data_IF_838346630995
#
_entry.id   IF_838346630995
#
_cell.length_a   1.000
_cell.length_b   1.000
_cell.length_c   1.000
_cell.angle_alpha   90.00
_cell.angle_beta   90.00
_cell.angle_gamma   90.00
#
_symmetry.space_group_name_H-M   'P 1'
#
loop_
_entity.id
_entity.type
_entity.pdbx_description
1 polymer ?
#
# COMPACT_ATOMS: atom_id res chain seq x y z
N UNK A 1 -3.53 12.91 13.65
CA UNK A 1 -2.99 11.75 13.45
C UNK A 1 -1.56 11.69 13.62
N UNK A 2 -1.19 10.52 13.68
CA UNK A 2 0.19 10.53 13.84
C UNK A 2 1.07 9.46 13.00
N UNK A 3 2.22 8.82 12.79
CA UNK A 3 3.06 8.20 12.05
C UNK A 3 2.69 6.83 12.84
N UNK A 4 3.07 5.65 12.21
CA UNK A 4 2.80 4.63 13.29
C UNK A 4 4.03 4.05 12.46
N UNK A 5 4.73 2.97 13.45
CA UNK A 5 6.02 2.03 13.04
C UNK A 5 5.31 0.69 12.67
N UNK A 6 5.88 0.16 11.31
CA UNK A 6 5.26 -0.72 10.66
C UNK A 6 6.29 -1.65 10.47
N UNK A 7 6.51 -2.78 10.89
CA UNK A 7 7.27 -3.69 10.18
C UNK A 7 6.89 -4.25 8.69
N UNK A 8 8.11 -4.39 8.06
CA UNK A 8 7.98 -4.68 6.72
C UNK A 8 8.54 -5.59 6.32
N UNK A 9 8.56 -6.35 4.77
CA UNK A 9 9.57 -7.58 4.42
C UNK A 9 10.86 -6.76 3.92
N UNK A 10 12.10 -7.13 4.09
CA UNK A 10 13.42 -6.83 3.82
C UNK A 10 13.67 -6.19 2.43
N UNK A 11 13.28 -7.33 1.52
CA UNK A 11 13.19 -7.27 0.34
C UNK A 11 12.42 -5.92 -0.68
N UNK A 12 11.55 -6.00 0.04
CA UNK A 12 10.87 -4.75 -0.47
C UNK A 12 10.74 -3.65 -0.06
N UNK A 13 11.39 -3.15 1.38
CA UNK A 13 12.15 -2.08 1.91
C UNK A 13 13.58 -1.38 1.15
N UNK A 14 14.35 -2.59 0.60
CA UNK A 14 15.45 -2.30 0.18
C UNK A 14 14.86 -1.70 -1.15
N UNK A 15 14.33 -2.58 -2.26
CA UNK A 15 13.56 -2.12 -3.64
C UNK A 15 13.39 -0.64 -3.54
N UNK A 16 12.31 -0.13 -2.62
CA UNK A 16 11.83 0.83 -2.86
C UNK A 16 12.94 1.81 -2.19
N UNK A 17 13.60 1.32 -1.35
CA UNK A 17 14.89 2.68 -1.12
C UNK A 17 16.03 2.72 -1.50
N UNK A 18 16.25 2.09 -3.00
CA UNK A 18 17.13 1.86 -4.08
C UNK A 18 16.13 2.63 -5.26
N UNK A 19 15.08 3.11 -5.58
CA UNK A 19 14.37 3.21 -6.42
C UNK A 19 14.35 5.17 -5.81
N UNK A 20 13.61 5.00 -4.34
CA UNK A 20 13.48 6.71 -4.04
C UNK A 20 14.96 7.19 -3.98
N UNK A 21 15.94 6.54 -3.97
CA UNK A 21 17.55 7.31 -3.99
C UNK A 21 17.83 7.44 -5.20
N UNK A 22 17.36 6.38 -6.33
CA UNK A 22 17.25 7.34 -7.75
C UNK A 22 16.55 8.67 -8.40
N UNK A 23 15.27 8.12 -8.23
CA UNK A 23 14.08 9.08 -8.54
C UNK A 23 13.35 10.22 -8.29
N UNK A 24 14.25 10.31 -6.77
CA UNK A 24 13.67 10.97 -5.40
C UNK A 24 12.38 10.61 -4.94
N UNK A 25 12.37 11.57 -3.18
CA UNK A 25 10.78 11.07 -3.32
C UNK A 25 11.31 10.30 -1.92
N UNK A 26 9.97 9.57 -0.59
CA UNK A 26 10.55 9.26 0.22
C UNK A 26 9.87 7.58 0.63
N UNK A 27 10.76 6.84 1.04
CA UNK A 27 10.04 5.59 1.31
C UNK A 27 8.55 5.48 2.16
N UNK A 28 8.50 6.31 2.99
CA UNK A 28 7.07 6.78 3.92
C UNK A 28 5.90 7.14 3.11
N UNK A 29 6.12 7.86 1.73
CA UNK A 29 5.31 8.06 0.67
C UNK A 29 4.70 7.21 -0.31
N UNK A 30 5.90 6.33 -0.59
CA UNK A 30 5.43 5.08 -1.74
C UNK A 30 4.48 4.19 -0.82
N UNK A 31 5.27 4.01 0.74
CA UNK A 31 4.27 2.68 1.62
C UNK A 31 2.74 3.41 1.56
N UNK A 32 2.75 4.39 2.15
CA UNK A 32 1.27 5.30 2.15
C UNK A 32 0.31 5.03 0.90
N UNK A 33 0.84 5.53 -0.37
CA UNK A 33 0.14 5.70 -1.20
C UNK A 33 -0.24 3.73 -1.73
N UNK A 34 0.93 2.72 -1.45
CA UNK A 34 0.93 1.45 -2.17
C UNK A 34 -0.42 1.23 -0.85
N UNK A 35 -0.60 1.21 0.56
CA UNK A 35 -0.98 0.83 1.32
C UNK A 35 -2.46 1.65 1.19
N UNK A 36 -2.72 2.39 0.87
CA UNK A 36 -4.09 3.27 0.47
C UNK A 36 -4.33 2.64 -0.60
N UNK A 37 -3.89 2.14 -2.27
CA UNK A 37 -4.18 1.74 -3.24
C UNK A 37 -4.72 0.10 -2.76
N UNK A 38 -3.80 -0.64 -2.12
CA UNK A 38 -4.10 -2.22 -1.62
C UNK A 38 -5.30 -1.91 -0.69
N UNK A 39 -6.00 -1.40 -0.24
CA UNK A 39 -7.18 -1.62 0.79
C UNK A 39 -8.40 -0.69 -0.03
N UNK A 40 -8.31 0.30 -1.04
CA UNK A 40 -8.73 0.65 -2.14
C UNK A 40 -9.53 -0.51 -2.93
N UNK A 41 -8.13 -1.43 -3.25
CA UNK A 41 -8.69 -2.51 -4.16
C UNK A 41 -9.61 -3.39 -3.52
N UNK A 42 -9.14 -3.72 -2.02
CA UNK A 42 -9.53 -4.84 -1.42
C UNK A 42 -10.90 -4.89 -1.31
N UNK A 43 -11.22 -3.28 -0.39
CA UNK A 43 -12.62 -3.05 -0.15
C UNK A 43 -13.83 -3.04 -1.46
N UNK A 44 -13.18 -3.05 -2.57
CA UNK A 44 -14.07 -2.84 -3.74
C UNK A 44 -14.15 -3.98 -4.45
N UNK A 45 -13.19 -4.91 -4.06
CA UNK A 45 -13.44 -6.53 -4.76
C UNK A 45 -14.35 -7.14 -3.54
N UNK A 46 -14.47 -6.77 -2.12
CA UNK A 46 -15.54 -7.03 -1.21
C UNK A 46 -16.93 -6.73 -1.16
N UNK A 47 -16.70 -5.90 -1.94
CA UNK A 47 -17.86 -4.85 -2.10
C UNK A 47 -18.61 -5.57 -3.27
N UNK A 48 -18.15 -5.99 -4.31
CA UNK A 48 -18.73 -6.48 -5.32
C UNK A 48 -19.12 -7.56 -5.02
N UNK A 49 -18.80 -8.60 -4.48
CA UNK A 49 -18.54 -9.97 -4.04
C UNK A 49 -20.11 -9.81 -3.41
N UNK A 50 -20.22 -9.05 -2.50
CA UNK A 50 -21.24 -8.78 -1.50
C UNK A 50 -22.44 -8.52 -2.36
N UNK A 51 -22.32 -7.77 -3.33
CA UNK A 51 -23.59 -7.06 -4.63
C UNK A 51 -24.27 -8.62 -5.58
N UNK A 52 -22.83 -9.49 -5.83
CA UNK A 52 -23.18 -10.17 -6.57
C UNK A 52 -23.67 -11.74 -6.28
N UNK A 53 -22.90 -11.43 -4.64
CA UNK A 53 -24.21 -12.33 -3.82
C UNK A 53 -25.60 -12.48 -3.26
N UNK A 54 -26.15 -11.27 -3.62
CA UNK A 54 -27.30 -10.41 -3.08
C UNK A 54 -28.39 -10.86 -4.37
N UNK A 55 -27.83 -11.04 -5.49
CA UNK A 55 -28.69 -11.34 -6.83
C UNK A 55 -29.11 -12.86 -6.23
#
# INVERSE_FOLDING_TARGET
>A
MGDKTVRVRADLHHIIKIETAKNGGNVKEVMEIRLRSKLKSVLIVHYLKILYNRN
#
